data_IF_015376737187
#
_entry.id   IF_015376737187
#
_cell.length_a   1.000
_cell.length_b   1.000
_cell.length_c   1.000
_cell.angle_alpha   90.00
_cell.angle_beta   90.00
_cell.angle_gamma   90.00
#
_symmetry.space_group_name_H-M   'P 1'
#
loop_
_entity.id
_entity.type
_entity.pdbx_description
1 polymer ?
#
# COMPACT_ATOMS: atom_id res chain seq x y z
N UNK A 1 4.79 16.30 -1.92
CA UNK A 1 6.06 16.66 -0.83
C UNK A 1 5.72 14.81 -0.18
N UNK A 2 6.40 15.12 0.90
CA UNK A 2 6.68 14.04 1.10
C UNK A 2 5.65 13.45 2.51
N UNK A 3 5.11 12.27 2.58
CA UNK A 3 4.00 12.11 3.36
C UNK A 3 4.90 11.84 4.91
N UNK A 4 4.09 12.40 5.67
CA UNK A 4 4.59 12.47 7.18
C UNK A 4 4.22 11.42 8.17
N UNK A 5 4.73 10.98 9.09
CA UNK A 5 4.90 9.83 10.12
C UNK A 5 3.30 9.75 10.53
N UNK A 6 2.51 8.93 10.39
CA UNK A 6 1.07 9.19 11.30
C UNK A 6 0.33 8.00 10.54
N UNK A 7 -1.19 7.97 11.12
CA UNK A 7 -1.82 6.77 10.72
C UNK A 7 -3.01 7.88 9.36
N UNK A 8 -3.43 6.81 8.54
CA UNK A 8 -4.02 7.19 7.56
C UNK A 8 -5.22 6.03 6.99
N UNK A 9 -6.24 6.10 6.26
CA UNK A 9 -6.69 5.18 5.79
C UNK A 9 -5.77 5.46 4.15
N UNK A 10 -5.56 3.99 3.37
CA UNK A 10 -5.69 4.19 2.00
C UNK A 10 -6.23 3.18 1.12
N UNK A 11 -6.77 4.11 0.31
CA UNK A 11 -7.27 3.48 -0.93
C UNK A 11 -7.22 3.76 -2.52
N UNK A 12 -7.79 2.46 -2.87
CA UNK A 12 -7.76 2.10 -4.31
C UNK A 12 -9.02 2.41 -5.15
N UNK A 13 -9.34 3.61 -6.36
CA UNK A 13 -9.95 3.08 -6.93
C UNK A 13 -11.61 3.76 -5.59
N UNK A 14 -11.49 3.78 -4.95
CA UNK A 14 -12.55 4.76 -3.59
C UNK A 14 -12.81 3.66 -2.84
N UNK A 15 -12.27 2.20 -2.91
CA UNK A 15 -12.14 1.03 -2.11
C UNK A 15 -11.02 0.81 -1.12
N UNK A 16 -11.31 0.73 0.06
CA UNK A 16 -10.21 0.83 0.84
C UNK A 16 -9.29 -0.44 1.31
N UNK A 17 -8.06 -0.57 1.56
CA UNK A 17 -7.44 -1.61 1.82
C UNK A 17 -7.56 -2.20 2.96
N UNK A 18 -6.96 -3.34 3.70
CA UNK A 18 -7.07 -4.02 4.82
C UNK A 18 -5.85 -5.24 4.38
N UNK A 19 -6.58 -5.90 5.62
CA UNK A 19 -5.61 -7.41 5.86
C UNK A 19 -7.10 -8.28 5.46
N UNK A 20 -6.49 -9.99 5.22
CA UNK A 20 -7.68 -10.84 5.39
C UNK A 20 -7.97 -11.14 7.03
N UNK A 21 -9.28 -11.50 7.16
CA UNK A 21 -9.26 -11.96 8.43
C UNK A 21 -9.27 -13.73 8.63
N UNK A 22 -8.77 -14.35 7.53
CA UNK A 22 -8.50 -15.88 7.19
C UNK A 22 -7.97 -16.47 8.70
N UNK A 23 -8.17 -17.45 9.10
CA UNK A 23 -7.33 -18.33 9.82
C UNK A 23 -6.82 -19.39 9.33
N UNK A 24 -5.61 -19.64 9.23
CA UNK A 24 -5.06 -19.52 10.71
C UNK A 24 -3.77 -17.85 10.32
N UNK A 25 -3.72 -17.18 11.34
CA UNK A 25 -2.67 -15.81 11.43
C UNK A 25 -1.54 -15.89 10.86
N UNK A 26 -1.24 -17.14 9.45
CA UNK A 26 0.10 -17.07 8.82
C UNK A 26 0.18 -15.69 7.80
N UNK A 27 1.09 -14.74 7.62
CA UNK A 27 1.33 -13.26 6.95
C UNK A 27 -0.06 -13.44 6.49
N UNK A 28 -0.64 -12.62 6.41
CA UNK A 28 -2.30 -12.03 6.22
C UNK A 28 -2.06 -11.39 5.00
N UNK A 29 -3.04 -11.70 4.22
CA UNK A 29 -2.91 -11.20 2.71
C UNK A 29 -3.49 -9.47 3.09
N UNK A 30 -2.79 -8.38 2.49
CA UNK A 30 -3.29 -7.21 2.18
C UNK A 30 -4.12 -7.54 0.71
N UNK A 31 -5.26 -6.67 1.35
CA UNK A 31 -6.71 -6.96 0.16
C UNK A 31 -7.70 -5.45 0.02
N UNK A 32 -7.93 -5.81 -1.24
CA UNK A 32 -8.74 -4.32 -1.09
C UNK A 32 -10.22 -5.07 -0.94
N UNK A 33 -10.70 -4.21 0.54
CA UNK A 33 -11.89 -4.58 1.27
C UNK A 33 -13.17 -4.51 0.43
N UNK A 34 -13.85 -5.29 0.62
CA UNK A 34 -15.59 -4.72 0.48
C UNK A 34 -16.36 -3.99 0.89
N UNK A 35 -17.14 -2.97 -0.06
CA UNK A 35 -17.97 -2.22 0.39
C UNK A 35 -18.66 -2.57 1.40
N UNK A 36 -18.90 -1.51 2.59
CA UNK A 36 -19.66 -1.51 3.84
C UNK A 36 -18.48 -2.20 4.94
N UNK A 37 -17.43 -2.48 4.95
CA UNK A 37 -15.93 -3.13 5.91
C UNK A 37 -15.75 -1.66 6.53
N UNK A 38 -15.60 -2.09 7.50
CA UNK A 38 -14.94 -0.89 8.81
C UNK A 38 -13.73 -0.71 7.82
N UNK A 39 -12.96 0.24 7.33
CA UNK A 39 -11.72 0.32 6.86
C UNK A 39 -10.61 0.65 8.16
N UNK A 40 -9.30 -0.50 8.21
CA UNK A 40 -8.45 -0.09 9.17
C UNK A 40 -7.76 0.84 9.30
N UNK A 41 -7.18 1.18 10.12
CA UNK A 41 -5.88 2.26 10.34
C UNK A 41 -4.82 1.84 9.88
N UNK A 42 -4.20 2.87 8.55
CA UNK A 42 -2.48 2.43 8.38
C UNK A 42 -1.73 3.12 9.13
N UNK A 43 -0.39 2.70 10.27
CA UNK A 43 0.34 3.52 10.41
C UNK A 43 1.57 3.39 9.33
N UNK A 44 1.88 4.88 8.88
CA UNK A 44 2.83 5.00 7.83
C UNK A 44 4.23 5.34 8.40
N UNK A 45 5.51 5.18 8.61
CA UNK A 45 6.27 5.22 9.43
C UNK A 45 7.15 5.97 8.23
N UNK A 46 7.60 7.29 8.19
CA UNK A 46 8.72 7.49 7.69
C UNK A 46 10.01 6.88 8.68
N UNK A 47 11.15 6.26 7.34
CA UNK A 47 12.45 5.96 7.95
C UNK A 47 13.32 6.56 7.14
N UNK A 48 13.12 6.73 6.17
CA UNK A 48 14.46 7.98 5.43
C UNK A 48 13.51 8.92 4.07
N UNK A 49 14.34 9.50 3.14
CA UNK A 49 13.46 10.26 2.34
C UNK A 49 12.90 9.83 1.39
N UNK A 50 11.64 9.61 1.70
CA UNK A 50 10.39 9.32 0.87
C UNK A 50 10.53 7.45 0.94
N UNK A 51 11.12 6.91 2.06
CA UNK A 51 10.75 5.80 2.65
C UNK A 51 10.09 5.43 3.81
N UNK A 52 9.46 4.61 3.52
CA UNK A 52 8.12 4.12 4.68
C UNK A 52 7.85 2.40 5.01
N UNK A 53 7.96 2.67 6.30
CA UNK A 53 7.35 1.00 7.08
C UNK A 53 6.02 1.61 6.79
N UNK A 54 4.91 0.41 6.40
CA UNK A 54 3.77 0.54 5.77
C UNK A 54 3.23 -0.89 6.96
N UNK A 55 2.05 -0.01 7.70
CA UNK A 55 1.69 -1.61 9.09
C UNK A 55 -0.04 -1.02 9.74
N UNK A 56 -0.47 -2.18 9.16
CA UNK A 56 -1.69 -2.43 9.48
C UNK A 56 -1.92 -3.26 11.04
N UNK A 57 -2.93 -2.80 11.35
CA UNK A 57 -2.97 -3.71 12.95
C UNK A 57 -1.55 -3.96 14.02
N UNK A 58 -0.24 -2.58 13.61
CA UNK A 58 0.90 -2.97 13.87
C UNK A 58 1.75 -4.25 13.53
N UNK A 59 1.26 -4.81 12.29
CA UNK A 59 2.25 -5.81 11.47
C UNK A 59 2.45 -5.17 10.18
N UNK A 60 3.58 -5.33 10.09
CA UNK A 60 4.82 -4.39 8.62
C UNK A 60 4.43 -5.24 7.82
N UNK A 61 4.23 -4.16 6.47
CA UNK A 61 4.20 -5.35 5.00
C UNK A 61 5.15 -5.46 4.49
N UNK A 62 5.31 -6.84 4.03
CA UNK A 62 6.15 -7.01 3.02
C UNK A 62 5.65 -7.75 1.90
N UNK A 63 6.66 -7.94 0.87
CA UNK A 63 6.71 -8.47 -0.32
C UNK A 63 6.94 -9.77 0.29
N UNK A 64 6.01 -11.07 -0.07
CA UNK A 64 6.21 -12.42 -0.25
C UNK A 64 5.61 -12.80 -1.36
N UNK A 65 6.57 -13.49 -2.52
CA UNK A 65 6.38 -13.83 -4.19
C UNK A 65 6.59 -12.52 -4.61
N UNK A 66 5.14 -12.76 -5.30
CA UNK A 66 4.40 -10.98 -6.51
C UNK A 66 3.22 -11.09 -5.66
N UNK A 67 3.38 -11.32 -3.95
CA UNK A 67 2.15 -10.48 -3.34
C UNK A 67 2.41 -9.92 -1.99
N UNK A 68 1.63 -8.70 -1.35
CA UNK A 68 1.68 -8.07 -0.26
C UNK A 68 1.26 -8.71 0.85
N UNK A 69 1.77 -9.21 1.95
CA UNK A 69 1.29 -9.48 2.67
C UNK A 69 1.50 -8.33 4.56
N UNK A 70 0.83 -8.38 4.78
CA UNK A 70 0.88 -7.86 6.79
C UNK A 70 1.75 -9.06 7.46
N UNK A 71 2.55 -8.95 7.98
CA UNK A 71 3.78 -9.96 8.32
C UNK A 71 3.25 -9.81 9.85
N UNK A 72 2.47 -11.21 10.34
CA UNK A 72 1.99 -11.35 11.67
C UNK A 72 2.36 -12.15 12.89
N UNK A 73 3.15 -12.93 12.15
CA UNK A 73 4.54 -13.67 13.19
C UNK A 73 5.71 -12.97 12.73
N UNK A 74 6.45 -12.81 14.14
CA UNK A 74 7.85 -12.64 13.80
C UNK A 74 8.63 -13.29 13.08
N UNK A 75 9.06 -12.73 11.74
CA UNK A 75 9.55 -13.51 10.85
C UNK A 75 10.82 -12.48 10.56
N UNK A 76 11.82 -11.54 11.21
CA UNK A 76 12.36 -10.75 11.01
C UNK A 76 12.52 -9.65 9.72
N UNK A 77 11.78 -10.13 8.65
CA UNK A 77 11.91 -9.64 8.27
C UNK A 77 10.01 -9.09 7.66
N UNK A 78 10.61 -7.47 7.17
CA UNK A 78 9.53 -6.59 6.57
C UNK A 78 10.24 -5.94 5.52
N UNK A 79 9.83 -5.09 4.76
CA UNK A 79 9.93 -4.32 3.45
C UNK A 79 9.95 -3.28 3.63
N UNK A 80 10.63 -1.95 3.37
CA UNK A 80 10.72 -0.50 3.38
C UNK A 80 9.88 -0.31 1.61
N UNK A 81 8.88 0.76 1.38
CA UNK A 81 7.92 0.93 0.83
C UNK A 81 8.86 2.41 0.62
N UNK A 82 9.18 2.60 -0.91
CA UNK A 82 8.92 3.95 -1.53
C UNK A 82 7.50 4.93 -1.86
N UNK A 83 7.35 5.42 -1.03
CA UNK A 83 5.74 6.11 -1.45
C UNK A 83 6.03 7.40 -1.77
N UNK A 84 5.83 7.56 -3.53
CA UNK A 84 6.23 8.57 -4.27
C UNK A 84 4.91 9.35 -4.40
N UNK A 85 4.81 10.47 -5.03
CA UNK A 85 3.47 11.55 -5.39
C UNK A 85 3.48 11.44 -6.89
N UNK A 86 1.74 10.87 -6.80
CA UNK A 86 1.27 11.07 -8.60
C UNK A 86 0.43 12.07 -8.87
N UNK A 87 1.57 13.02 -9.60
CA UNK A 87 1.23 14.47 -9.69
C UNK A 87 -0.06 14.62 -10.61
N UNK A 88 -0.51 13.63 -11.22
CA UNK A 88 -1.73 13.42 -12.31
C UNK A 88 -2.59 12.80 -11.42
N UNK A 89 -2.84 11.95 -10.65
CA UNK A 89 -3.84 11.28 -9.53
C UNK A 89 -4.33 12.72 -8.41
N UNK A 90 -3.61 13.65 -8.65
CA UNK A 90 -4.08 14.82 -7.64
C UNK A 90 -3.52 14.31 -6.13
N UNK A 91 -4.76 15.63 -5.49
CA UNK A 91 -4.26 15.71 -3.93
C UNK A 91 -4.11 13.99 -3.28
N UNK A 92 -3.25 13.91 -2.32
CA UNK A 92 -2.74 12.33 -1.80
C UNK A 92 -2.85 11.22 -2.76
N UNK A 93 -2.91 11.12 -3.76
CA UNK A 93 -2.56 10.43 -4.44
C UNK A 93 -1.05 9.76 -4.81
N UNK A 94 -0.69 8.59 -4.76
CA UNK A 94 0.54 8.39 -4.33
C UNK A 94 0.76 6.97 -5.29
N UNK A 95 2.35 6.48 -5.38
CA UNK A 95 2.92 5.18 -6.15
C UNK A 95 3.57 4.73 -5.14
N UNK A 96 3.23 3.39 -4.66
CA UNK A 96 3.75 2.35 -3.42
C UNK A 96 5.04 1.25 -4.17
N UNK A 97 6.58 1.20 -4.02
CA UNK A 97 7.70 0.76 -4.78
C UNK A 97 7.92 0.48 -3.49
N UNK A 98 8.87 -0.99 -4.17
CA UNK A 98 9.93 -1.26 -3.55
C UNK A 98 11.19 -0.53 -3.40
N UNK A 99 12.31 -1.18 -2.53
CA UNK A 99 12.88 0.07 -2.60
C UNK A 99 14.51 -0.11 -3.47
N UNK A 100 13.82 -0.86 -4.67
CA UNK A 100 15.07 -1.35 -6.10
C UNK A 100 13.95 -0.51 -7.04
N UNK A 101 12.78 0.37 -6.97
CA UNK A 101 11.98 1.02 -7.53
C UNK A 101 11.49 0.54 -8.97
N UNK A 102 11.71 -0.81 -9.36
CA UNK A 102 10.85 -1.43 -10.33
C UNK A 102 9.59 -2.41 -10.09
N UNK A 103 9.74 -2.92 -8.91
CA UNK A 103 8.51 -3.39 -8.80
C UNK A 103 7.43 -2.61 -7.48
N UNK A 104 5.89 -2.39 -7.57
CA UNK A 104 5.24 -1.66 -6.56
C UNK A 104 4.11 -2.08 -6.16
N UNK A 105 3.17 -1.66 -5.44
CA UNK A 105 1.74 -2.39 -4.92
C UNK A 105 1.05 -1.88 -6.50
N UNK A 106 0.08 -3.15 -6.57
CA UNK A 106 -0.70 -3.23 -7.65
C UNK A 106 -2.54 -3.82 -7.24
N UNK A 107 -3.59 -3.15 -7.21
CA UNK A 107 -4.36 -3.41 -6.72
C UNK A 107 -5.00 -4.27 -8.02
N UNK A 108 -5.96 -5.61 -7.37
CA UNK A 108 -6.41 -6.41 -7.87
C UNK A 108 -7.68 -5.22 -8.42
N UNK A 109 -8.61 -5.93 -9.32
CA UNK A 109 -10.13 -5.53 -9.30
C UNK A 109 -11.05 -5.66 -8.52
N UNK A 110 -11.42 -7.16 -8.30
CA UNK A 110 -12.50 -7.68 -7.29
C UNK A 110 -12.01 -6.99 -5.93
N UNK A 111 -12.94 -7.09 -4.92
CA UNK A 111 -12.88 -7.25 -3.82
C UNK A 111 -11.90 -8.01 -3.19
N UNK A 112 -11.29 -8.60 -1.97
CA UNK A 112 -10.99 -9.86 -1.46
C UNK A 112 -10.06 -9.64 -1.88
N UNK A 113 -9.56 -10.07 -3.21
CA UNK A 113 -8.69 -10.50 -3.85
C UNK A 113 -6.90 -9.30 -3.38
N UNK A 114 -6.07 -10.00 -3.42
CA UNK A 114 -4.46 -9.54 -2.84
C UNK A 114 -4.13 -8.94 -3.38
N UNK A 115 -3.09 -7.25 -2.85
CA UNK A 115 -2.76 -6.33 -3.44
C UNK A 115 -1.32 -7.27 -4.15
N UNK A 116 -1.00 -7.21 -5.28
CA UNK A 116 0.53 -7.82 -5.68
C UNK A 116 1.53 -7.01 -5.97
N UNK A 117 2.57 -7.35 -6.01
CA UNK A 117 3.71 -6.73 -6.05
C UNK A 117 4.38 -7.13 -6.96
N UNK A 118 4.42 -6.06 -8.26
CA UNK A 118 4.81 -6.02 -9.55
C UNK A 118 5.74 -5.25 -10.19
N UNK A 119 6.25 -5.33 -11.57
CA UNK A 119 6.22 -4.19 -12.49
C UNK A 119 5.32 -3.28 -12.50
N UNK A 120 5.89 -2.06 -12.42
CA UNK A 120 4.91 -0.62 -12.28
C UNK A 120 4.59 0.32 -13.74
N UNK A 121 3.48 -0.01 -14.44
CA UNK A 121 3.58 0.46 -15.83
C UNK A 121 3.72 1.70 -15.77
N UNK A 122 4.58 2.61 -16.67
CA UNK A 122 4.69 3.57 -16.67
C UNK A 122 4.79 4.18 -17.95
N UNK A 123 3.44 5.27 -18.18
CA UNK A 123 3.31 5.66 -19.23
C UNK A 123 4.09 7.10 -19.72
N UNK A 124 4.67 6.96 -21.15
CA UNK A 124 5.71 8.08 -21.49
C UNK A 124 5.03 9.16 -21.39
N UNK A 125 5.25 10.36 -20.33
CA UNK A 125 4.43 11.33 -20.46
C UNK A 125 5.23 12.31 -19.25
N UNK A 126 5.27 13.74 -19.00
CA UNK A 126 5.90 14.45 -17.92
C UNK A 126 4.26 15.18 -17.22
N UNK A 127 4.24 14.87 -16.16
CA UNK A 127 4.77 14.18 -15.49
C UNK A 127 4.28 12.47 -15.57
N UNK A 128 4.68 11.23 -15.30
CA UNK A 128 4.69 10.18 -16.07
C UNK A 128 3.09 9.88 -15.36
N UNK A 129 3.01 9.14 -16.15
CA UNK A 129 0.65 8.41 -16.03
C UNK A 129 1.03 7.29 -15.31
N UNK A 130 0.36 6.48 -14.48
CA UNK A 130 0.64 4.95 -13.81
C UNK A 130 -1.08 4.69 -14.22
N UNK A 131 -1.49 3.76 -14.17
CA UNK A 131 -2.86 3.12 -14.14
C UNK A 131 -3.61 3.46 -13.01
N UNK A 132 -4.42 3.12 -13.02
CA UNK A 132 -5.46 3.49 -11.82
C UNK A 132 -5.25 2.23 -10.76
N UNK A 133 -4.82 0.94 -10.93
CA UNK A 133 -5.18 0.25 -10.37
C UNK A 133 -3.06 0.51 -9.61
N UNK A 134 -2.72 1.07 -10.11
CA UNK A 134 -1.24 1.13 -9.69
C UNK A 134 -0.84 2.34 -8.48
N UNK A 135 -2.10 3.43 -8.47
CA UNK A 135 -2.07 4.46 -7.80
C UNK A 135 -2.98 4.26 -5.95
N UNK A 136 -2.89 4.80 -5.27
CA UNK A 136 -3.00 4.82 -3.71
C UNK A 136 -3.17 6.02 -3.24
N UNK A 137 -4.63 6.45 -2.77
CA UNK A 137 -5.11 7.19 -2.17
C UNK A 137 -4.96 7.35 -0.48
N UNK A 138 -3.89 8.31 0.08
CA UNK A 138 -3.66 8.14 1.68
C UNK A 138 -4.63 9.55 2.19
N UNK A 139 -5.28 8.65 3.30
CA UNK A 139 -6.56 9.99 3.90
C UNK A 139 -5.78 9.97 5.09
N UNK A 140 -5.30 10.88 5.91
CA UNK A 140 -4.88 11.23 7.33
C UNK A 140 -6.23 11.32 8.13
N UNK A 141 -5.58 10.60 9.44
CA UNK A 141 -6.53 10.17 10.76
C UNK A 141 -6.19 11.70 11.51
N UNK A 142 -7.02 12.15 11.38
CA UNK A 142 -6.57 13.82 12.16
C UNK A 142 -6.30 13.03 14.06
N UNK A 143 -5.93 13.66 15.16
CA UNK A 143 -5.72 13.28 15.91
C UNK A 143 -6.69 13.57 16.85
#
# INVERSE_FOLDING_TARGET
MPLETGYSFIQNRKKYLGHSDEEPLLPQRVIVLPGGVEAPKWFVEKVDDNLYIIKVDDHPTAKIDDKVFAITVDRGKFDKWHIIDDERGGKNSYVITTEERYNGWVAPEEPEDQILCRPLIVGPSFPPFYPPNETFQFFRVDK
#
